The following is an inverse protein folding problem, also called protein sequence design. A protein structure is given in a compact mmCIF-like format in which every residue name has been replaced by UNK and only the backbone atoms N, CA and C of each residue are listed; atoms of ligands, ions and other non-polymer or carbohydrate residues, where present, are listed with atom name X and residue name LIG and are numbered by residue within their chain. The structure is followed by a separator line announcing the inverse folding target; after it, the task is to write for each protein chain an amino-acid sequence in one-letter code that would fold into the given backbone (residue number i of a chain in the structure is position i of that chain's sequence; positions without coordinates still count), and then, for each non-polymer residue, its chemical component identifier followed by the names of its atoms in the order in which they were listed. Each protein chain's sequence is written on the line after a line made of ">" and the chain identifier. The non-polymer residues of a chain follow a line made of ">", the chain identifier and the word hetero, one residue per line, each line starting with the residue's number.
data_IF_534254431379
#
_entry.id   IF_534254431379
#
_cell.length_a   1.000
_cell.length_b   1.000
_cell.length_c   1.000
_cell.angle_alpha   90.00
_cell.angle_beta   90.00
_cell.angle_gamma   90.00
#
_symmetry.space_group_name_H-M   'P 1'
#
loop_
_entity.id
_entity.type
_entity.pdbx_description
1 polymer ?
#
# COMPACT_ATOMS: atom_id res chain seq x y z
N UNK A 1 22.87 -13.98 -6.41
CA UNK A 1 21.78 -13.00 -5.50
C UNK A 1 20.72 -13.49 -6.27
N UNK A 2 20.28 -13.75 -7.31
CA UNK A 2 19.32 -14.17 -8.15
C UNK A 2 18.31 -15.11 -7.27
N UNK A 3 18.93 -16.14 -6.84
CA UNK A 3 18.40 -17.00 -6.06
C UNK A 3 17.48 -16.25 -4.63
N UNK A 4 17.93 -15.61 -3.92
CA UNK A 4 17.39 -15.00 -2.94
C UNK A 4 16.62 -14.47 -3.33
N UNK A 5 16.23 -13.60 -4.41
CA UNK A 5 15.31 -12.78 -5.00
C UNK A 5 14.11 -13.71 -5.22
N UNK A 6 14.20 -14.72 -5.78
CA UNK A 6 13.24 -15.85 -6.06
C UNK A 6 12.41 -16.47 -5.20
N UNK A 7 13.57 -16.24 -3.99
CA UNK A 7 13.14 -17.17 -2.89
C UNK A 7 12.12 -16.23 -1.67
N UNK A 8 11.99 -14.67 -2.30
CA UNK A 8 11.16 -14.00 -1.45
C UNK A 8 9.90 -13.63 -1.87
N UNK A 9 9.97 -13.31 -3.34
CA UNK A 9 8.60 -13.62 -4.46
C UNK A 9 7.98 -14.87 -4.39
N UNK A 10 8.76 -16.23 -4.20
CA UNK A 10 8.06 -17.55 -3.74
C UNK A 10 7.21 -17.15 -2.57
N UNK A 11 7.97 -16.97 -1.54
CA UNK A 11 7.25 -16.71 -0.19
C UNK A 11 6.22 -16.23 -0.13
N UNK A 12 6.11 -14.75 -0.68
CA UNK A 12 4.75 -13.84 -0.88
C UNK A 12 3.77 -14.60 -1.73
N UNK A 13 4.09 -15.03 -3.00
CA UNK A 13 3.15 -15.78 -3.55
C UNK A 13 2.71 -17.26 -3.21
N UNK A 14 3.46 -17.81 -1.95
CA UNK A 14 3.03 -19.04 -1.62
C UNK A 14 2.11 -18.82 0.05
N UNK A 15 2.72 -17.44 0.22
CA UNK A 15 1.45 -17.04 1.29
C UNK A 15 -0.21 -16.51 0.90
N UNK A 16 0.10 -16.04 -0.02
CA UNK A 16 -1.17 -15.79 -1.13
C UNK A 16 -1.73 -16.86 -1.30
N UNK A 17 -1.25 -17.77 -2.04
CA UNK A 17 -2.19 -18.98 -1.95
C UNK A 17 -2.69 -19.33 -0.87
N UNK A 18 -2.20 -19.81 0.13
CA UNK A 18 -2.95 -20.12 1.01
C UNK A 18 -3.93 -19.58 1.69
N UNK A 19 -3.92 -18.70 1.46
CA UNK A 19 -5.24 -17.49 1.80
C UNK A 19 -6.48 -17.29 0.96
N UNK A 20 -6.15 -17.46 -0.27
CA UNK A 20 -7.13 -17.89 -1.18
C UNK A 20 -7.66 -18.95 -1.13
N UNK A 21 -7.26 -20.05 -0.01
CA UNK A 21 -8.15 -21.34 -0.07
C UNK A 21 -9.42 -20.85 0.31
N UNK A 22 -9.95 -21.48 -0.88
CA UNK A 22 -11.85 -20.71 -0.80
C UNK A 22 -12.15 -20.34 -2.35
N UNK A 23 -11.35 -20.06 -3.03
CA UNK A 23 -11.58 -19.06 -4.51
C UNK A 23 -11.24 -20.80 -5.23
N UNK A 24 -12.31 -20.99 -6.15
CA UNK A 24 -11.84 -21.73 -7.25
C UNK A 24 -10.13 -22.16 -7.88
N UNK A 25 -9.83 -23.26 -7.88
CA UNK A 25 -8.33 -23.78 -8.45
C UNK A 25 -7.97 -23.08 -9.48
N UNK A 26 -9.29 -22.97 -10.81
CA UNK A 26 -8.78 -22.31 -12.02
C UNK A 26 -8.26 -20.78 -11.30
N UNK A 27 -8.84 -19.94 -11.08
CA UNK A 27 -9.57 -18.46 -10.89
C UNK A 27 -7.99 -17.85 -9.93
N UNK A 28 -7.37 -18.96 -8.96
CA UNK A 28 -6.70 -18.73 -7.90
C UNK A 28 -5.36 -19.10 -9.00
N UNK A 29 -5.14 -19.75 -9.42
CA UNK A 29 -4.20 -19.93 -10.56
C UNK A 29 -3.90 -18.93 -11.48
N UNK A 30 -4.87 -18.33 -12.13
CA UNK A 30 -4.42 -17.72 -12.89
C UNK A 30 -4.26 -16.26 -12.00
N UNK A 31 -4.80 -15.77 -11.72
CA UNK A 31 -4.37 -14.82 -10.20
C UNK A 31 -2.69 -14.45 -9.44
N UNK A 32 -2.34 -15.55 -9.07
CA UNK A 32 -0.98 -16.01 -9.23
C UNK A 32 0.21 -15.82 -10.16
N UNK A 33 -0.44 -16.56 -11.32
CA UNK A 33 0.74 -16.24 -12.53
C UNK A 33 0.49 -15.03 -12.89
N UNK A 34 -0.73 -14.10 -12.91
CA UNK A 34 -1.01 -12.26 -13.51
C UNK A 34 -0.15 -11.56 -12.49
N UNK A 35 -0.20 -11.76 -10.91
CA UNK A 35 0.84 -11.53 -9.91
C UNK A 35 2.47 -12.07 -10.37
N UNK A 36 3.02 -12.76 -10.33
CA UNK A 36 3.83 -13.33 -10.96
C UNK A 36 4.54 -12.65 -12.25
N UNK A 37 3.63 -12.37 -13.31
CA UNK A 37 3.86 -11.68 -14.30
C UNK A 37 3.98 -10.24 -14.20
N UNK A 38 3.17 -9.62 -12.89
CA UNK A 38 3.31 -8.61 -12.54
C UNK A 38 4.84 -7.75 -12.30
N UNK A 39 5.30 -8.43 -10.74
CA UNK A 39 6.26 -8.40 -10.42
C UNK A 39 7.48 -8.61 -11.20
N UNK A 40 7.35 -9.33 -12.64
CA UNK A 40 8.52 -10.07 -13.18
C UNK A 40 8.53 -8.64 -14.33
N UNK A 41 7.41 -8.22 -14.66
CA UNK A 41 7.77 -6.76 -15.49
C UNK A 41 8.29 -5.77 -15.12
N UNK A 42 7.55 -5.10 -13.19
CA UNK A 42 8.22 -4.45 -12.94
C UNK A 42 9.67 -4.27 -12.56
N UNK A 43 9.96 -5.49 -12.06
CA UNK A 43 11.84 -6.23 -11.75
C UNK A 43 12.04 -5.95 -13.15
N UNK A 44 11.51 -6.32 -14.65
CA UNK A 44 12.44 -5.72 -16.10
C UNK A 44 12.68 -4.34 -15.97
N UNK A 45 11.54 -3.58 -15.91
CA UNK A 45 11.28 -1.96 -16.19
C UNK A 45 12.34 -1.15 -15.23
N UNK A 46 12.07 -1.46 -14.17
CA UNK A 46 13.48 -0.84 -13.20
C UNK A 46 14.74 -1.50 -13.12
N UNK A 47 15.14 -2.26 -14.04
CA UNK A 47 16.31 -3.34 -14.35
C UNK A 47 16.85 -3.58 -12.38
N UNK A 48 15.83 -3.84 -11.71
CA UNK A 48 15.76 -4.64 -9.82
C UNK A 48 17.07 -5.56 -10.31
N UNK A 49 18.34 -5.53 -9.58
CA UNK A 49 19.13 -6.30 -9.28
C UNK A 49 19.27 -6.35 -7.87
N UNK A 50 18.72 -5.94 -7.16
CA UNK A 50 19.16 -6.06 -5.57
C UNK A 50 17.77 -6.56 -4.39
N UNK A 51 17.43 -7.33 -3.77
CA UNK A 51 16.79 -7.54 -2.74
C UNK A 51 15.92 -6.88 -2.21
N UNK A 52 16.16 -5.63 -1.77
CA UNK A 52 15.59 -4.96 -1.15
C UNK A 52 14.89 -3.94 -1.60
N UNK A 53 15.30 -3.50 -3.01
CA UNK A 53 14.34 -2.86 -3.99
C UNK A 53 13.13 -3.61 -4.35
N UNK A 54 13.01 -5.13 -4.65
CA UNK A 54 12.24 -6.00 -4.64
C UNK A 54 11.37 -6.48 -3.73
N UNK A 55 11.47 -5.98 -2.62
CA UNK A 55 10.61 -6.08 -0.95
C UNK A 55 9.76 -4.76 -0.91
N UNK A 56 10.42 -3.29 -1.43
CA UNK A 56 9.77 -2.29 -1.94
C UNK A 56 8.78 -2.50 -2.72
N UNK A 57 8.66 -3.17 -3.96
CA UNK A 57 8.20 -3.59 -4.82
C UNK A 57 6.81 -4.53 -4.54
N UNK A 58 6.82 -5.57 -3.98
CA UNK A 58 6.39 -6.53 -2.75
C UNK A 58 5.39 -5.44 -1.92
N UNK A 59 6.30 -4.62 -1.11
CA UNK A 59 5.46 -3.90 0.06
C UNK A 59 4.11 -2.69 -0.84
N UNK A 60 4.65 -2.63 -2.22
CA UNK A 60 3.69 -1.51 -2.74
C UNK A 60 2.49 -2.15 -3.22
N UNK A 61 2.40 -3.77 -3.75
CA UNK A 61 1.50 -4.79 -4.39
C UNK A 61 0.45 -4.49 -2.43
N UNK A 62 1.14 -4.68 -1.54
CA UNK A 62 0.59 -4.54 -0.13
C UNK A 62 0.54 -6.33 0.68
N UNK A 63 0.02 -6.34 1.86
CA UNK A 63 0.40 -7.44 2.31
C UNK A 63 -0.33 -8.88 2.00
N UNK A 64 0.26 -9.50 1.91
CA UNK A 64 -1.05 -11.27 0.98
C UNK A 64 -2.22 -11.42 1.74
N UNK A 65 -2.26 -10.73 3.16
CA UNK A 65 -3.65 -10.81 2.93
C UNK A 65 -4.49 -10.07 2.43
N UNK A 66 -4.13 -8.44 2.24
CA UNK A 66 -5.15 -7.38 1.78
C UNK A 66 -5.00 -8.37 0.15
N UNK A 67 -4.37 -8.72 -0.39
CA UNK A 67 -4.80 -8.75 -1.93
C UNK A 67 -5.25 -10.27 -1.42
N UNK A 68 -4.97 -10.86 -0.85
CA UNK A 68 -6.12 -12.15 -0.98
C UNK A 68 -7.83 -11.89 -0.87
N UNK A 69 -7.81 -10.91 0.73
CA UNK A 69 -9.08 -9.96 0.50
C UNK A 69 -9.68 -10.00 -0.20
N UNK A 70 -8.96 -8.82 -1.00
CA UNK A 70 -9.53 -8.18 -2.51
C UNK A 70 -9.86 -9.36 -2.97
N UNK A 71 -9.40 -10.44 -3.54
CA UNK A 71 -9.45 -11.11 -4.30
C UNK A 71 -10.67 -12.16 -4.31
N UNK A 72 -11.33 -11.98 -3.10
CA UNK A 72 -12.03 -12.93 -2.16
C UNK A 72 -13.34 -12.24 -2.64
N UNK A 73 -13.61 -10.90 -2.14
CA UNK A 73 -14.55 -10.00 -2.05
C UNK A 73 -14.82 -9.64 -3.73
N UNK A 74 -14.06 -10.09 -4.82
CA UNK A 74 -13.81 -9.83 -6.33
C UNK A 74 -14.68 -11.48 -6.86
N UNK A 75 -13.98 -12.66 -6.12
CA UNK A 75 -14.74 -13.59 -6.45
C UNK A 75 -16.32 -14.40 -5.42
N UNK A 76 -16.61 -13.25 -4.79
CA UNK A 76 -18.01 -13.00 -4.27
C UNK A 76 -17.61 -14.22 -2.99
N UNK A 77 -16.65 -14.41 -2.51
CA UNK A 77 -16.28 -15.82 -1.54
C UNK A 77 -15.67 -14.95 -0.18
N UNK A 78 -15.88 -15.73 0.85
CA UNK A 78 -15.72 -14.98 2.42
C UNK A 78 -14.20 -15.84 2.26
N UNK A 79 -12.99 -15.07 2.98
CA UNK A 79 -11.74 -15.21 3.26
C UNK A 79 -12.31 -16.75 4.38
N UNK A 80 -11.50 -17.81 4.53
CA UNK A 80 -11.31 -18.59 5.36
C UNK A 80 -10.72 -17.78 6.76
N UNK A 81 -10.85 -17.95 7.32
CA UNK A 81 -10.56 -17.24 9.19
C UNK A 81 -8.89 -18.51 8.79
N UNK A 82 -7.69 -17.42 9.35
CA UNK A 82 -6.52 -18.14 9.63
C UNK A 82 -6.48 -19.12 10.81
N UNK A 83 -6.37 -20.29 10.39
CA UNK A 83 -5.41 -21.30 11.56
C UNK A 83 -4.38 -20.68 12.73
N UNK A 84 -4.95 -20.31 13.71
CA UNK A 84 -4.32 -19.74 14.53
C UNK A 84 -2.79 -20.21 14.33
N UNK A 85 -1.67 -19.02 13.75
CA UNK A 85 -0.48 -19.07 14.08
C UNK A 85 0.17 -19.50 15.45
N UNK A 86 0.98 -20.65 15.45
CA UNK A 86 2.16 -20.98 16.15
C UNK A 86 2.97 -20.19 16.28
N UNK A 87 3.35 -19.05 16.82
CA UNK A 87 4.05 -18.16 17.20
C UNK A 87 4.57 -17.09 16.62
N UNK A 88 4.46 -16.07 16.60
CA UNK A 88 4.83 -14.44 16.48
C UNK A 88 4.55 -13.63 17.49
N UNK A 89 3.65 -13.51 18.60
CA UNK A 89 2.71 -12.48 19.22
C UNK A 89 3.59 -11.32 19.45
N UNK A 90 4.17 -10.22 18.91
CA UNK A 90 4.55 -9.40 18.99
C UNK A 90 4.75 -8.45 18.12
N UNK A 91 4.12 -8.89 16.17
CA UNK A 91 4.22 -8.18 15.39
C UNK A 91 3.53 -6.78 15.36
N UNK A 92 2.11 -7.57 16.18
CA UNK A 92 0.14 -6.04 15.95
C UNK A 92 0.70 -5.51 16.42
N UNK A 93 1.46 -4.98 17.75
CA UNK A 93 1.48 -3.59 18.54
C UNK A 93 2.86 -2.79 17.50
N UNK A 94 3.61 -3.23 16.85
CA UNK A 94 4.39 -2.44 15.48
C UNK A 94 3.33 -2.42 14.56
N UNK A 95 2.53 -2.88 13.97
CA UNK A 95 1.37 -2.22 12.94
C UNK A 95 0.52 -1.20 13.43
N UNK A 96 -0.09 -1.51 14.78
CA UNK A 96 -0.90 -0.90 14.99
C UNK A 96 -0.29 0.55 15.58
N UNK A 97 1.04 0.64 15.86
CA UNK A 97 1.56 2.10 15.91
C UNK A 97 1.92 2.80 14.70
N UNK A 98 2.29 2.07 13.79
CA UNK A 98 2.36 2.49 12.14
C UNK A 98 1.27 3.17 11.43
N UNK A 99 0.48 2.76 11.71
CA UNK A 99 -1.26 3.02 11.16
C UNK A 99 -1.50 4.71 11.77
N UNK A 100 -0.89 4.56 13.42
CA UNK A 100 -1.49 5.55 14.33
C UNK A 100 -0.86 6.67 13.90
N UNK A 101 0.37 6.71 13.50
CA UNK A 101 1.32 7.74 13.22
C UNK A 101 0.45 8.30 11.84
N UNK A 102 0.71 7.24 10.76
CA UNK A 102 0.14 7.76 9.58
C UNK A 102 -1.23 8.31 9.12
N UNK A 103 -2.25 7.59 10.38
CA UNK A 103 -3.60 8.68 10.73
C UNK A 103 -3.00 10.37 11.14
N UNK A 104 -2.14 10.17 11.65
CA UNK A 104 -1.72 11.67 12.66
C UNK A 104 -1.33 12.68 11.89
N UNK A 105 -0.51 12.07 10.30
CA UNK A 105 0.23 12.54 9.82
C UNK A 105 -0.55 13.10 7.98
N UNK A 106 -1.59 12.07 7.82
CA UNK A 106 -2.76 12.54 7.13
C UNK A 106 -3.52 13.74 7.62
N UNK A 107 -3.94 13.68 8.99
CA UNK A 107 -4.66 14.60 9.45
C UNK A 107 -4.00 16.32 9.89
N UNK A 108 -2.70 16.04 10.52
CA UNK A 108 -1.78 17.44 10.05
C UNK A 108 -1.86 18.22 8.74
N UNK A 109 -1.63 17.36 7.83
CA UNK A 109 -1.49 17.94 6.05
C UNK A 109 -2.77 18.26 5.74
N UNK A 110 -3.97 18.08 6.18
CA UNK A 110 -5.09 17.98 5.98
C UNK A 110 -5.66 19.07 6.30
N UNK A 111 -5.37 19.63 7.90
CA UNK A 111 -5.56 20.68 8.72
C UNK A 111 -4.46 21.80 7.71
N UNK A 112 -3.07 21.52 7.19
CA UNK A 112 -2.33 22.63 6.49
C UNK A 112 -3.09 22.60 5.12
N UNK A 113 -3.52 22.02 4.58
CA UNK A 113 -3.48 22.58 3.18
C UNK A 113 -5.12 23.02 3.01
N UNK A 114 -6.12 22.96 4.51
CA UNK A 114 -7.18 24.01 4.44
C UNK A 114 -7.00 25.41 4.94
N UNK A 115 -5.85 25.51 5.30
CA UNK A 115 -5.61 27.32 6.10
C UNK A 115 -4.52 27.81 4.89
N UNK A 116 -3.71 26.75 4.01
CA UNK A 116 -3.46 27.81 2.86
C UNK A 116 -4.85 28.07 1.86
N UNK A 117 -6.21 27.89 1.88
CA UNK A 117 -6.90 28.47 0.47
C UNK A 117 -7.55 29.36 1.29
N UNK A 118 -7.42 30.38 2.45
CA UNK A 118 -7.89 31.36 2.65
C UNK A 118 -7.50 32.34 2.03
N UNK A 119 -6.18 32.49 1.24
CA UNK A 119 -5.36 33.70 1.27
C UNK A 119 -5.58 34.32 -0.36
N UNK A 120 -6.56 34.52 -0.62
CA UNK A 120 -6.50 35.45 -2.43
C UNK A 120 -7.89 36.30 -1.69
N UNK A 121 -7.37 37.53 -0.81
CA UNK A 121 -7.41 38.93 -1.00
C UNK A 121 -6.83 39.39 -1.68
N UNK A 122 -7.11 39.99 -3.35
CA UNK A 122 -6.64 40.28 -4.13
C UNK A 122 -6.50 42.10 -3.90
N UNK A 123 -5.95 43.13 -3.47
CA UNK A 123 -5.77 44.69 -3.23
C UNK A 123 -5.63 45.36 -4.63
N UNK A 124 -6.52 46.20 -4.76
CA UNK A 124 -6.07 47.98 -4.99
C UNK A 124 -6.52 49.01 -4.49
N UNK A 125 -4.95 48.96 -4.42
CA UNK A 125 -4.39 50.82 -4.40
C UNK A 125 -5.50 51.87 -4.07
N UNK A 126 -4.74 52.71 -2.67
CA UNK A 126 -5.28 53.88 -2.31
C UNK A 126 -4.65 54.99 -2.99
N UNK A 127 -4.65 56.57 -1.98
CA UNK A 127 -4.87 57.35 -2.90
C UNK A 127 -3.92 58.85 -3.78
N UNK A 128 -4.06 59.65 -3.46
CA UNK A 128 -3.92 60.81 -2.58
C UNK A 128 -4.68 62.18 -2.26
N UNK A 129 -5.01 62.60 -1.23
CA UNK A 129 -4.93 63.89 -0.83
C UNK A 129 -5.45 65.00 -0.92
N UNK A 130 -6.64 65.80 -0.38
CA UNK A 130 -6.23 67.53 0.42
C UNK A 130 -6.95 67.59 0.97
N UNK A 131 -6.31 68.50 2.52
CA UNK A 131 -7.51 68.94 3.29
C UNK A 131 -7.41 70.64 2.91
N UNK A 132 -8.62 70.96 3.43
CA UNK A 132 -8.90 72.40 3.70
C UNK A 132 -8.20 73.06 5.18
N UNK A 133 -7.42 73.74 5.14
CA UNK A 133 -7.54 74.85 6.67
C UNK A 133 -8.31 76.17 6.80
#
# INVERSE_FOLDING_TARGET
>A
MKTRQNDVVAEYLREIDQRLAGIPVLQRRELLADLEAHIAAERAERNLAGEGELIEVLERLGSPEVVAAAAHEEAGTQPRPPAPPRGRRLWPWMVAAAAALAVLVVCTFFLFFAQTSSHEEGPAVGPPAVEPS
#
